data_IF_455040504158
#
_entry.id   IF_455040504158
#
_cell.length_a   1.000
_cell.length_b   1.000
_cell.length_c   1.000
_cell.angle_alpha   90.00
_cell.angle_beta   90.00
_cell.angle_gamma   90.00
#
_symmetry.space_group_name_H-M   'P 1'
#
loop_
_entity.id
_entity.type
_entity.pdbx_description
1 polymer ?
#
# COMPACT_ATOMS: atom_id res chain seq x y z
N UNK A 1 11.58 6.07 -0.97
CA UNK A 1 10.41 5.75 -0.43
C UNK A 1 10.09 4.28 0.13
N UNK A 2 10.07 4.78 1.75
CA UNK A 2 9.80 3.30 2.31
C UNK A 2 8.77 2.61 2.46
N UNK A 3 8.85 1.25 1.75
CA UNK A 3 7.12 0.83 2.10
C UNK A 3 6.65 0.70 3.32
N UNK A 4 7.60 -0.04 4.54
CA UNK A 4 6.53 0.16 5.36
C UNK A 4 6.42 1.51 6.12
N UNK A 5 7.58 2.76 5.96
CA UNK A 5 7.48 3.80 6.57
C UNK A 5 5.69 4.67 6.28
N UNK A 6 5.50 4.53 4.66
CA UNK A 6 4.40 5.31 4.12
C UNK A 6 3.00 4.47 4.72
N UNK A 7 3.39 2.90 4.78
CA UNK A 7 2.20 2.34 5.51
C UNK A 7 1.97 2.17 6.98
N UNK A 8 3.42 2.60 7.91
CA UNK A 8 3.26 3.16 9.29
C UNK A 8 2.44 4.43 8.95
N UNK A 9 3.47 5.73 8.56
CA UNK A 9 2.57 6.40 9.10
C UNK A 9 1.16 7.33 7.94
N UNK A 10 0.91 6.74 7.03
CA UNK A 10 -0.22 7.31 6.13
C UNK A 10 -1.34 6.29 6.02
N UNK A 11 -1.18 4.38 6.51
CA UNK A 11 -1.76 3.89 6.23
C UNK A 11 -2.21 2.89 7.56
N UNK A 12 -2.72 3.99 8.56
CA UNK A 12 -2.86 3.24 9.80
C UNK A 12 -2.47 2.29 10.69
N UNK A 13 -0.99 2.33 10.20
CA UNK A 13 -0.69 1.24 10.98
C UNK A 13 -0.08 0.35 9.95
N UNK A 14 1.10 -1.02 10.66
CA UNK A 14 1.57 -2.25 9.81
C UNK A 14 0.39 -3.08 11.33
N UNK A 15 -0.63 -3.53 11.83
CA UNK A 15 -0.81 -3.67 12.81
C UNK A 15 -3.04 -4.13 12.06
N UNK A 16 -2.96 -5.50 11.80
CA UNK A 16 -4.31 -5.69 11.47
C UNK A 16 -5.21 -6.92 12.52
N UNK A 17 -5.96 -5.86 13.45
CA UNK A 17 -6.65 -7.04 13.73
C UNK A 17 -8.22 -6.73 13.16
N UNK A 18 -8.35 -8.26 12.98
CA UNK A 18 -9.91 -8.75 12.35
C UNK A 18 -10.00 -10.30 13.00
N UNK A 19 -11.58 -10.69 12.65
CA UNK A 19 -11.93 -12.04 12.63
C UNK A 19 -11.42 -13.11 11.81
N UNK A 20 -10.71 -14.22 11.63
CA UNK A 20 -10.64 -14.91 10.85
C UNK A 20 -9.40 -14.55 9.86
N UNK A 21 -8.61 -15.61 9.20
CA UNK A 21 -7.88 -15.44 8.55
C UNK A 21 -7.70 -14.87 7.33
N UNK A 22 -8.42 -15.36 6.66
CA UNK A 22 -9.52 -14.93 5.32
C UNK A 22 -9.26 -13.52 5.12
N UNK A 23 -9.69 -12.79 6.36
CA UNK A 23 -10.33 -11.45 6.50
C UNK A 23 -8.54 -10.58 6.58
N UNK A 24 -7.99 -11.29 7.40
CA UNK A 24 -6.31 -10.82 7.33
C UNK A 24 -5.73 -10.38 6.42
N UNK A 25 -6.11 -11.71 5.67
CA UNK A 25 -5.17 -11.83 4.58
C UNK A 25 -5.29 -10.71 3.49
N UNK A 26 -7.13 -10.70 3.12
CA UNK A 26 -7.21 -9.75 2.51
C UNK A 26 -7.54 -8.20 2.72
N UNK A 27 -6.93 -7.65 3.86
CA UNK A 27 -6.93 -6.21 4.35
C UNK A 27 -5.15 -6.38 4.32
N UNK A 28 -4.38 -7.11 4.16
CA UNK A 28 -2.86 -6.80 4.42
C UNK A 28 -2.80 -6.50 2.82
N UNK A 29 -3.31 -7.47 2.35
CA UNK A 29 -3.59 -7.61 0.38
C UNK A 29 -4.06 -6.07 -0.32
N UNK A 30 -4.65 -5.74 0.22
CA UNK A 30 -5.70 -4.67 0.35
C UNK A 30 -4.78 -2.98 0.13
N UNK A 31 -4.53 -3.46 1.53
CA UNK A 31 -3.33 -1.88 1.79
C UNK A 31 -1.77 -2.06 1.03
N UNK A 32 -1.59 -3.00 0.62
CA UNK A 32 -0.86 -3.47 -0.20
C UNK A 32 -0.77 -2.70 -2.14
N UNK A 33 -2.13 -3.33 -2.26
CA UNK A 33 -2.81 -2.86 -3.72
C UNK A 33 -2.72 -1.22 -3.89
N UNK A 34 -3.31 -0.83 -2.69
CA UNK A 34 -3.20 1.06 -2.31
C UNK A 34 -1.95 1.30 -2.34
N UNK A 35 -0.98 1.03 -1.61
CA UNK A 35 0.09 1.14 -1.75
C UNK A 35 0.69 1.62 -2.94
N UNK A 36 0.56 0.26 -4.01
CA UNK A 36 1.44 0.13 -5.07
C UNK A 36 0.33 1.36 -6.32
N UNK A 37 -0.48 0.95 -6.16
CA UNK A 37 -1.41 2.51 -6.71
C UNK A 37 -1.44 3.40 -6.84
N UNK A 38 -1.29 3.93 -5.37
CA UNK A 38 -0.41 5.51 -5.12
C UNK A 38 1.07 5.51 -5.63
N UNK A 39 1.77 4.42 -5.62
CA UNK A 39 3.47 4.59 -5.91
C UNK A 39 3.59 4.68 -7.64
N UNK A 40 2.32 4.18 -7.99
CA UNK A 40 2.43 4.19 -9.82
C UNK A 40 1.74 5.42 -10.09
N UNK A 41 0.69 5.82 -9.47
CA UNK A 41 0.12 7.29 -9.59
C UNK A 41 1.67 8.27 -10.01
N UNK A 42 2.12 8.20 -8.29
CA UNK A 42 3.31 8.44 -8.76
C UNK A 42 4.82 8.89 -9.05
N UNK A 43 5.21 7.73 -9.93
CA UNK A 43 5.90 7.23 -10.91
C UNK A 43 5.65 7.88 -12.32
N UNK A 44 4.40 7.81 -13.01
CA UNK A 44 3.74 8.31 -13.77
C UNK A 44 4.00 9.99 -13.83
N UNK A 45 3.72 10.48 -12.55
CA UNK A 45 4.17 12.27 -12.65
C UNK A 45 5.32 12.48 -12.76
N UNK A 46 6.07 11.44 -11.89
CA UNK A 46 8.02 11.74 -12.02
C UNK A 46 8.62 11.03 -13.21
N UNK A 47 8.13 10.53 -13.74
CA UNK A 47 8.35 10.46 -15.43
C UNK A 47 6.78 10.18 -16.12
N UNK A 48 6.80 11.36 -17.33
CA UNK A 48 5.40 11.19 -17.60
C UNK A 48 5.92 10.71 -19.12
N UNK A 49 7.01 9.97 -19.48
CA UNK A 49 6.87 9.30 -20.90
C UNK A 49 7.87 8.36 -20.26
N UNK A 50 7.63 7.19 -20.19
CA UNK A 50 8.13 5.76 -20.11
C UNK A 50 8.76 4.70 -21.33
N UNK A 51 9.34 5.56 -21.94
CA UNK A 51 9.47 4.59 -23.51
C UNK A 51 10.76 3.68 -23.15
#
# INVERSE_FOLDING_TARGET
>A
EHIFGAQANDMGGTLVRTIGLVRAKAKIGMKNLTYNMRRLAQLGRINPHPA
#
